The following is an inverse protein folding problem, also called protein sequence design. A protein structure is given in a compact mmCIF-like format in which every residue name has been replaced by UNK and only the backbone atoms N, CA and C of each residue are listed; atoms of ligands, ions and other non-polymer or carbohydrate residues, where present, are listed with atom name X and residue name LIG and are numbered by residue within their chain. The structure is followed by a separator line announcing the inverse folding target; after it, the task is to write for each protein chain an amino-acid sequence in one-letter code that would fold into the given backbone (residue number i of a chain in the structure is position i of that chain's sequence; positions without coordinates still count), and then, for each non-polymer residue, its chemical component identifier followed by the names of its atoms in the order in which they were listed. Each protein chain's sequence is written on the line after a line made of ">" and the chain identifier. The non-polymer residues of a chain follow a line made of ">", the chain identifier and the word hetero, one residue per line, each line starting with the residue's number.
data_IF_507637428762
#
_entry.id   IF_507637428762
#
_cell.length_a   1.000
_cell.length_b   1.000
_cell.length_c   1.000
_cell.angle_alpha   90.00
_cell.angle_beta   90.00
_cell.angle_gamma   90.00
#
_symmetry.space_group_name_H-M   'P 1'
#
loop_
_entity.id
_entity.type
_entity.pdbx_description
1 polymer ?
#
# COMPACT_ATOMS: atom_id res chain seq x y z
N UNK A 1 1.13 39.51 45.04
CA UNK A 1 0.08 39.25 44.00
C UNK A 1 1.22 38.44 43.25
N UNK A 2 0.62 36.81 43.19
CA UNK A 2 1.44 35.96 42.74
C UNK A 2 1.11 36.00 40.85
N UNK A 3 1.56 36.37 40.09
CA UNK A 3 1.32 36.31 38.80
C UNK A 3 1.54 34.35 38.56
N UNK A 4 -0.04 33.94 38.36
CA UNK A 4 0.28 31.98 38.02
C UNK A 4 0.25 32.41 36.96
N UNK A 5 1.51 32.41 35.66
CA UNK A 5 1.60 31.96 35.05
C UNK A 5 1.19 30.35 34.40
N UNK A 6 -0.37 30.48 33.50
CA UNK A 6 -0.50 29.20 32.71
C UNK A 6 1.10 28.59 32.09
N UNK A 7 1.62 27.38 32.45
CA UNK A 7 2.26 27.03 31.57
C UNK A 7 1.26 26.64 30.25
N UNK A 8 1.74 27.15 29.23
CA UNK A 8 1.07 27.11 27.29
C UNK A 8 0.99 25.44 27.17
N UNK A 9 0.21 25.37 27.19
CA UNK A 9 -0.33 23.50 26.75
C UNK A 9 0.33 23.38 25.18
N UNK A 10 1.51 23.24 25.15
CA UNK A 10 2.13 22.40 23.67
C UNK A 10 0.68 21.58 22.82
N UNK A 11 0.16 21.77 22.36
CA UNK A 11 -0.48 20.97 21.62
C UNK A 11 0.13 19.47 21.09
N UNK A 12 -0.09 18.28 20.82
CA UNK A 12 0.51 17.10 20.65
C UNK A 12 1.50 17.17 19.59
N UNK A 13 0.69 17.52 18.59
CA UNK A 13 1.05 18.18 17.19
C UNK A 13 2.64 18.95 17.11
N UNK A 14 2.77 19.84 18.21
CA UNK A 14 3.85 20.40 17.83
C UNK A 14 4.81 20.17 18.81
N UNK A 15 4.65 18.93 19.47
CA UNK A 15 5.82 18.37 19.81
C UNK A 15 6.87 17.94 18.80
N UNK A 16 8.36 17.64 18.98
CA UNK A 16 9.36 16.92 18.03
C UNK A 16 8.52 15.83 16.90
N UNK A 17 8.29 14.86 18.67
CA UNK A 17 7.45 13.96 17.25
C UNK A 17 6.54 13.88 16.92
N UNK A 18 5.04 14.82 17.71
CA UNK A 18 4.25 14.68 16.56
C UNK A 18 4.17 15.55 15.03
N UNK A 19 5.72 16.84 15.08
CA UNK A 19 5.88 17.16 13.61
C UNK A 19 6.72 16.14 13.23
N UNK A 20 7.36 15.32 13.44
CA UNK A 20 7.80 14.14 13.02
C UNK A 20 7.12 12.90 11.93
N UNK A 21 5.50 12.82 12.94
CA UNK A 21 4.64 11.96 12.60
C UNK A 21 3.51 12.33 11.34
N UNK A 22 3.49 14.13 11.47
CA UNK A 22 2.77 14.86 10.47
C UNK A 22 3.97 14.76 9.24
N UNK A 23 5.21 15.29 9.40
CA UNK A 23 6.21 14.87 7.79
C UNK A 23 6.23 13.63 7.31
N UNK A 24 6.26 12.72 8.40
CA UNK A 24 5.91 11.41 7.58
C UNK A 24 4.74 10.66 7.30
N UNK A 25 3.64 10.73 7.73
CA UNK A 25 2.55 10.88 7.59
C UNK A 25 2.29 11.70 5.73
N UNK A 26 3.03 13.24 5.50
CA UNK A 26 2.91 13.75 4.42
C UNK A 26 3.72 12.88 3.08
N UNK A 27 4.64 12.58 3.42
CA UNK A 27 5.97 12.06 2.82
C UNK A 27 4.90 10.87 2.39
N UNK A 28 4.41 10.04 3.08
CA UNK A 28 3.68 8.79 2.94
C UNK A 28 2.93 8.88 1.72
N UNK A 29 1.88 9.96 2.01
CA UNK A 29 0.52 10.13 0.85
C UNK A 29 1.06 10.51 -0.50
N UNK A 30 2.13 11.47 -0.32
CA UNK A 30 2.66 12.38 -1.13
C UNK A 30 3.42 11.40 -2.45
N UNK A 31 4.04 10.37 -1.08
CA UNK A 31 4.59 8.57 -2.27
C UNK A 31 3.64 8.07 -2.87
N UNK A 32 2.59 7.93 -2.26
CA UNK A 32 1.52 7.00 -2.87
C UNK A 32 0.90 7.33 -4.05
N UNK A 33 0.60 9.41 -4.15
CA UNK A 33 0.08 9.63 -4.91
C UNK A 33 0.51 9.59 -6.67
N UNK A 34 2.70 9.50 -6.22
CA UNK A 34 3.12 9.53 -7.03
C UNK A 34 3.46 7.85 -7.64
N UNK A 35 2.59 7.04 -6.62
CA UNK A 35 2.84 5.90 -7.46
C UNK A 35 1.47 5.48 -8.21
N UNK A 36 0.51 5.82 -7.60
CA UNK A 36 -0.91 6.30 -8.51
C UNK A 36 -0.63 6.80 -9.80
N UNK A 37 -0.14 8.02 -10.51
CA UNK A 37 0.36 8.88 -11.24
C UNK A 37 1.31 7.85 -11.91
N UNK A 38 1.84 7.18 -11.57
CA UNK A 38 2.71 6.09 -12.32
C UNK A 38 1.94 5.29 -12.62
N UNK A 39 1.12 4.34 -12.38
CA UNK A 39 -0.10 3.74 -13.10
C UNK A 39 -0.58 4.48 -13.63
N UNK A 40 -1.17 5.55 -13.77
CA UNK A 40 -1.89 6.11 -14.52
C UNK A 40 -1.26 6.20 -16.06
N UNK A 41 -0.17 6.66 -15.87
CA UNK A 41 0.40 6.96 -17.31
C UNK A 41 0.90 5.62 -17.71
N UNK A 42 0.62 4.71 -16.85
CA UNK A 42 1.28 3.17 -17.34
C UNK A 42 -0.08 2.60 -17.91
N UNK A 43 -1.10 2.72 -17.66
CA UNK A 43 -2.56 2.47 -17.87
C UNK A 43 -3.05 3.61 -19.55
N UNK A 44 -2.13 4.57 -19.51
CA UNK A 44 -2.53 5.90 -20.83
C UNK A 44 -1.61 4.98 -21.57
N UNK A 45 -0.81 4.66 -21.46
CA UNK A 45 0.62 4.01 -22.43
C UNK A 45 -0.20 3.00 -22.95
N UNK A 46 -0.69 2.12 -22.09
CA UNK A 46 -1.30 0.64 -22.86
C UNK A 46 -2.33 1.31 -23.64
N UNK A 47 -3.62 2.23 -23.19
CA UNK A 47 -4.24 2.77 -24.08
C UNK A 47 -3.82 3.20 -25.05
N UNK A 48 -2.51 3.55 -25.69
CA UNK A 48 -1.97 4.24 -26.68
C UNK A 48 -1.74 2.87 -27.72
N UNK A 49 -1.17 1.70 -26.94
CA UNK A 49 -0.52 0.81 -27.78
C UNK A 49 -1.95 -0.30 -28.16
N UNK A 50 -2.76 -0.50 -27.60
CA UNK A 50 -4.34 -1.24 -27.69
C UNK A 50 -4.83 -0.25 -28.83
N UNK A 51 -4.77 0.89 -29.12
CA UNK A 51 -5.59 1.83 -30.38
C UNK A 51 -4.60 1.61 -31.64
N UNK A 52 -3.31 1.42 -31.53
CA UNK A 52 -2.81 1.28 -32.43
C UNK A 52 -2.56 -0.35 -33.11
N UNK A 53 -2.97 -1.54 -32.25
CA UNK A 53 -3.48 -2.64 -32.86
C UNK A 53 -5.17 -2.99 -32.76
N UNK A 54 -5.81 -1.99 -33.15
CA UNK A 54 -6.86 -2.21 -33.31
C UNK A 54 -8.05 -2.54 -32.07
N UNK A 55 -7.49 -2.91 -31.30
CA UNK A 55 -7.95 -3.08 -29.79
C UNK A 55 -8.91 -2.62 -29.12
N UNK A 56 -9.67 -2.78 -28.26
CA UNK A 56 -10.06 -1.73 -27.37
C UNK A 56 -9.84 -1.18 -25.94
N UNK A 57 -9.12 -0.16 -25.70
CA UNK A 57 -8.26 0.31 -24.65
C UNK A 57 -9.25 0.00 -23.26
N UNK A 58 -8.38 -0.54 -22.53
CA UNK A 58 -8.76 -0.77 -20.95
C UNK A 58 -8.50 0.72 -20.15
N UNK A 59 -9.17 1.36 -19.73
CA UNK A 59 -9.36 2.94 -19.09
C UNK A 59 -10.12 2.57 -18.03
N UNK A 60 -9.35 4.39 -17.31
CA UNK A 60 -9.92 4.64 -15.90
C UNK A 60 -9.53 4.06 -14.56
N UNK A 61 -10.35 3.46 -13.98
CA UNK A 61 -10.39 3.09 -12.60
C UNK A 61 -9.84 1.45 -12.96
N UNK A 62 -10.69 1.13 -13.87
CA UNK A 62 -10.41 -0.48 -14.71
C UNK A 62 -8.92 -0.80 -14.72
N UNK A 63 -8.72 0.11 -15.22
CA UNK A 63 -6.89 -0.17 -15.74
C UNK A 63 -6.12 0.09 -14.94
N UNK A 64 -6.78 0.77 -13.76
CA UNK A 64 -5.83 1.28 -12.51
C UNK A 64 -6.05 -0.39 -11.93
N UNK A 65 -6.82 -0.85 -11.89
CA UNK A 65 -7.42 -2.14 -10.69
C UNK A 65 -6.17 -3.25 -11.36
N UNK A 66 -6.36 -2.97 -13.18
CA UNK A 66 -5.33 -4.08 -13.43
C UNK A 66 -3.74 -4.00 -13.30
N UNK A 67 -3.00 -2.58 -13.28
CA UNK A 67 -1.89 -2.32 -13.19
C UNK A 67 -1.55 -3.12 -11.41
N UNK A 68 -2.33 -2.94 -10.90
CA UNK A 68 -2.35 -3.44 -8.89
C UNK A 68 -2.69 -5.02 -8.96
N UNK A 69 -3.61 -5.43 -9.78
CA UNK A 69 -3.77 -6.60 -10.06
C UNK A 69 -2.91 -7.92 -10.65
N UNK A 70 -1.38 -6.54 -11.46
CA UNK A 70 -0.31 -7.60 -12.16
C UNK A 70 0.27 -8.04 -10.62
N UNK A 71 1.36 -9.15 -11.70
CA UNK A 71 2.44 -9.91 -10.71
C UNK A 71 2.08 -10.78 -9.70
N UNK A 72 2.81 -10.81 -8.66
CA UNK A 72 2.16 -11.26 -7.54
C UNK A 72 0.60 -10.82 -6.82
N UNK A 73 0.05 -9.67 -7.26
CA UNK A 73 -1.03 -9.04 -6.49
C UNK A 73 -1.89 -10.41 -7.22
N UNK A 74 -2.24 -10.84 -8.51
CA UNK A 74 -2.45 -11.69 -9.17
C UNK A 74 -3.24 -12.99 -8.30
N UNK A 75 -1.99 -13.54 -7.97
CA UNK A 75 -2.15 -14.80 -7.47
C UNK A 75 -3.05 -14.64 -5.74
N UNK A 76 -2.55 -13.36 -5.18
CA UNK A 76 -3.40 -13.35 -3.69
C UNK A 76 -5.22 -13.11 -3.77
N UNK A 77 -4.89 -12.15 -4.97
CA UNK A 77 -6.44 -11.59 -5.21
C UNK A 77 -7.39 -12.99 -5.55
N UNK A 78 -7.05 -13.80 -6.96
CA UNK A 78 -7.10 -15.23 -6.70
C UNK A 78 -7.56 -15.97 -5.32
N UNK A 79 -6.65 -16.30 -4.66
CA UNK A 79 -7.12 -16.75 -3.62
C UNK A 79 -7.58 -16.02 -2.51
N UNK A 80 -8.30 -14.66 -2.63
CA UNK A 80 -9.51 -14.23 -1.79
C UNK A 80 -10.67 -14.43 -2.66
N UNK A 81 -10.41 -14.34 -3.80
CA UNK A 81 -12.06 -14.73 -4.69
C UNK A 81 -12.60 -15.76 -4.75
N UNK A 82 -11.48 -17.01 -4.85
CA UNK A 82 -11.64 -18.61 -5.23
C UNK A 82 -10.85 -19.16 -3.98
N UNK A 83 -10.61 -18.82 -3.69
CA UNK A 83 -9.27 -19.90 -2.01
C UNK A 83 -8.55 -20.93 -2.88
N UNK A 84 -7.46 -21.35 -1.48
CA UNK A 84 -6.54 -22.46 -1.89
C UNK A 84 -7.17 -23.56 -2.72
N UNK A 85 -6.30 -23.85 -3.79
CA UNK A 85 -6.52 -25.07 -4.29
C UNK A 85 -6.82 -26.49 -3.64
N UNK A 86 -7.64 -27.50 -3.88
CA UNK A 86 -8.12 -29.03 -3.25
C UNK A 86 -6.83 -29.60 -3.46
N UNK A 87 -6.73 -29.76 -4.79
CA UNK A 87 -6.04 -30.48 -5.57
C UNK A 87 -4.67 -29.73 -6.02
N UNK A 88 -4.04 -29.99 -6.25
CA UNK A 88 -2.32 -29.62 -6.84
C UNK A 88 -1.78 -30.71 -7.56
N UNK A 89 -2.06 -30.09 -9.16
CA UNK A 89 -1.38 -31.38 -10.39
C UNK A 89 0.36 -30.86 -10.23
N UNK A 90 0.87 -32.16 -10.36
CA UNK A 90 1.82 -32.22 -10.50
C UNK A 90 2.63 -31.27 -11.95
N UNK A 91 4.28 -31.19 -11.15
CA UNK A 91 5.08 -30.18 -12.79
C UNK A 91 4.03 -28.71 -12.40
N UNK A 92 3.78 -28.05 -11.36
CA UNK A 92 2.87 -26.73 -11.47
C UNK A 92 3.97 -26.00 -11.93
N UNK A 93 3.83 -24.40 -12.82
CA UNK A 93 4.25 -23.63 -13.42
C UNK A 93 3.41 -22.10 -12.82
N UNK A 94 3.96 -20.80 -13.07
CA UNK A 94 3.37 -20.28 -12.82
C UNK A 94 2.56 -19.25 -13.93
N UNK A 95 1.92 -20.40 -15.10
CA UNK A 95 0.92 -20.24 -16.55
C UNK A 95 -0.48 -21.15 -15.50
N UNK A 96 -0.75 -22.02 -14.60
CA UNK A 96 -1.68 -22.36 -13.84
C UNK A 96 -1.99 -21.84 -12.90
N UNK A 97 -3.37 -21.87 -12.13
CA UNK A 97 -3.94 -21.30 -11.60
C UNK A 97 -3.43 -22.06 -9.85
N UNK A 98 -2.98 -23.06 -10.31
CA UNK A 98 -2.43 -23.92 -8.92
C UNK A 98 -1.50 -23.55 -8.03
N UNK A 99 -0.55 -22.45 -8.81
CA UNK A 99 0.37 -21.55 -8.57
C UNK A 99 0.00 -21.40 -7.39
N UNK A 100 -0.96 -20.42 -6.97
CA UNK A 100 -1.34 -19.66 -5.74
C UNK A 100 -1.09 -20.65 -4.38
N UNK A 101 -1.06 -21.88 -4.15
CA UNK A 101 -0.62 -22.67 -3.35
C UNK A 101 0.59 -21.99 -2.88
N UNK A 102 1.43 -21.36 -3.61
CA UNK A 102 2.83 -21.54 -2.94
C UNK A 102 2.56 -19.89 -2.02
N UNK A 103 1.87 -19.16 -2.28
CA UNK A 103 1.68 -18.05 -1.01
C UNK A 103 1.14 -17.75 0.10
N UNK A 104 1.40 -17.16 0.58
CA UNK A 104 1.20 -17.01 2.30
C UNK A 104 -0.55 -16.61 2.40
N UNK A 105 -1.22 -17.45 3.44
CA UNK A 105 -2.89 -17.61 3.60
C UNK A 105 -2.65 -16.23 4.53
N UNK A 106 -1.80 -15.65 5.30
CA UNK A 106 -2.63 -14.90 6.03
C UNK A 106 -2.92 -13.03 5.42
N UNK A 107 -2.18 -13.06 4.37
CA UNK A 107 -3.00 -11.72 3.88
C UNK A 107 -4.24 -12.02 2.77
N UNK A 108 -4.08 -13.08 1.72
CA UNK A 108 -5.75 -12.69 1.14
C UNK A 108 -6.50 -13.26 1.72
N UNK A 109 -6.43 -14.22 3.31
CA UNK A 109 -8.05 -14.31 4.22
C UNK A 109 -8.07 -13.27 4.49
N UNK A 110 -7.01 -12.28 5.54
CA UNK A 110 -7.80 -11.12 6.25
C UNK A 110 -8.21 -10.09 5.06
N UNK A 111 -7.89 -9.98 3.73
CA UNK A 111 -8.57 -9.36 2.72
C UNK A 111 -9.64 -9.67 2.62
N UNK A 112 -10.35 -11.12 2.30
CA UNK A 112 -11.28 -12.03 1.86
C UNK A 112 -12.45 -11.42 3.13
N UNK A 113 -12.30 -11.47 4.73
CA UNK A 113 -13.23 -11.18 5.26
C UNK A 113 -13.30 -9.62 5.44
N UNK A 114 -12.43 -8.82 5.08
CA UNK A 114 -12.64 -7.63 5.13
C UNK A 114 -14.15 -7.54 3.59
N UNK A 115 -13.67 -7.52 2.84
CA UNK A 115 -14.04 -8.09 1.32
C UNK A 115 -15.77 -7.87 1.70
N UNK A 116 -16.14 -9.10 2.26
CA UNK A 116 -17.23 -9.47 3.00
C UNK A 116 -18.02 -8.10 3.72
N UNK A 117 -17.12 -7.53 4.61
CA UNK A 117 -17.73 -6.28 5.21
C UNK A 117 -17.74 -5.27 4.62
N UNK A 118 -17.06 -4.82 4.04
CA UNK A 118 -16.65 -3.15 2.88
C UNK A 118 -17.35 -3.66 1.27
N UNK A 119 -18.13 -2.34 0.61
CA UNK A 119 -18.05 -2.62 -0.77
C UNK A 119 -17.38 -1.93 -1.20
N UNK A 120 -16.48 -2.62 -2.10
CA UNK A 120 -15.80 -1.78 -3.28
C UNK A 120 -15.12 -3.17 -4.05
N UNK A 121 -15.20 -4.83 -3.47
CA UNK A 121 -14.90 -5.64 -4.30
C UNK A 121 -13.04 -6.14 -3.39
N UNK A 122 -12.79 -6.96 -3.93
CA UNK A 122 -11.29 -7.05 -3.60
C UNK A 122 -9.86 -6.63 -3.79
N UNK A 123 -10.06 -6.04 -4.64
CA UNK A 123 -9.20 -5.08 -5.45
C UNK A 123 -9.42 -3.99 -4.96
N UNK A 124 -10.28 -2.95 -4.49
CA UNK A 124 -9.74 -1.99 -3.94
C UNK A 124 -10.00 -2.22 -2.17
N UNK A 125 -10.43 -3.54 -1.29
CA UNK A 125 -9.77 -3.41 0.08
C UNK A 125 -8.41 -4.12 -0.05
N UNK A 126 -7.87 -4.91 -0.60
CA UNK A 126 -6.44 -5.34 -0.98
C UNK A 126 -5.94 -4.19 -1.13
N UNK A 127 -6.06 -2.79 -1.94
CA UNK A 127 -5.06 -1.55 -2.16
C UNK A 127 -5.54 -0.69 -0.86
N UNK A 128 -6.37 -0.38 -0.36
CA UNK A 128 -7.24 -0.18 1.31
C UNK A 128 -5.86 -0.97 2.68
N UNK A 129 -5.88 -2.13 2.26
CA UNK A 129 -5.16 -3.30 3.20
C UNK A 129 -3.76 -2.49 3.19
N UNK A 130 -3.17 -2.63 1.64
CA UNK A 130 -1.83 -2.56 1.67
C UNK A 130 -1.68 -0.78 1.91
N UNK A 131 -2.53 0.30 1.74
CA UNK A 131 -2.09 1.32 1.99
C UNK A 131 -2.15 1.39 3.65
N UNK A 132 -3.29 1.15 4.31
CA UNK A 132 -3.03 1.16 5.94
C UNK A 132 -1.57 0.05 6.62
N UNK A 133 -1.35 -0.80 5.73
CA UNK A 133 0.04 -1.55 6.19
C UNK A 133 1.17 -1.10 6.16
N UNK A 134 1.00 -0.48 4.87
CA UNK A 134 2.17 0.36 4.50
C UNK A 134 2.77 2.18 5.34
N UNK A 135 1.32 2.61 5.82
CA UNK A 135 1.50 3.73 6.11
C UNK A 135 2.09 3.12 8.23
N UNK A 136 1.37 2.22 8.50
CA UNK A 136 1.82 0.98 9.38
C UNK A 136 3.80 1.08 9.57
N UNK A 137 3.34 0.32 8.68
CA UNK A 137 5.53 0.36 8.83
C UNK A 137 6.47 1.72 8.62
N UNK A 138 5.94 2.92 7.81
CA UNK A 138 6.60 3.68 7.88
C UNK A 138 6.32 4.11 9.67
N UNK A 139 4.98 4.18 10.46
CA UNK A 139 4.76 4.46 11.70
C UNK A 139 5.74 3.66 12.20
N UNK A 140 6.00 2.19 12.22
CA UNK A 140 6.58 1.52 12.97
C UNK A 140 8.41 1.48 13.18
N UNK A 141 8.97 1.98 11.65
CA UNK A 141 10.05 2.32 11.39
C UNK A 141 10.39 3.88 12.06
N UNK A 142 10.08 4.80 11.78
CA UNK A 142 9.76 5.60 12.73
C UNK A 142 9.67 5.71 14.28
N UNK A 143 9.25 4.94 14.77
CA UNK A 143 9.06 4.06 16.24
C UNK A 143 10.64 3.85 17.26
N UNK A 144 10.91 2.68 15.53
CA UNK A 144 11.88 2.17 16.18
C UNK A 144 13.50 2.86 15.99
N UNK A 145 13.32 3.81 14.90
CA UNK A 145 14.60 4.88 14.88
C UNK A 145 14.20 6.00 16.12
N UNK A 146 13.12 5.79 16.64
CA UNK A 146 13.29 7.17 17.83
C UNK A 146 13.45 6.66 19.23
N UNK A 147 13.20 4.95 19.44
CA UNK A 147 13.43 4.46 20.68
C UNK A 147 15.42 4.23 20.52
N UNK A 148 15.73 4.12 19.58
CA UNK A 148 17.17 3.60 19.16
C UNK A 148 18.47 4.86 19.10
N UNK A 149 17.60 6.03 18.61
CA UNK A 149 18.46 7.11 18.83
C UNK A 149 17.05 8.66 18.87
N UNK A 150 16.80 9.79 17.96
CA UNK A 150 16.42 10.72 18.41
C UNK A 150 14.89 10.82 17.37
N UNK A 151 13.89 11.57 18.15
CA UNK A 151 13.09 12.40 17.10
C UNK A 151 13.41 13.01 15.80
N UNK A 152 14.46 13.22 15.72
CA UNK A 152 15.05 14.20 14.34
C UNK A 152 15.74 13.08 13.35
N UNK A 153 15.96 12.09 13.99
CA UNK A 153 16.24 11.06 13.21
C UNK A 153 15.11 9.73 12.83
N UNK A 154 14.41 9.93 13.54
CA UNK A 154 12.79 9.08 13.11
C UNK A 154 12.33 9.74 12.24
N UNK A 155 11.85 11.41 12.09
CA UNK A 155 11.51 12.00 11.08
C UNK A 155 12.33 11.46 10.03
N UNK A 156 13.47 11.74 9.69
CA UNK A 156 14.31 11.57 8.26
C UNK A 156 14.16 9.91 8.05
N UNK A 157 13.89 9.23 9.18
CA UNK A 157 13.85 7.51 8.39
C UNK A 157 12.40 7.52 8.02
N UNK A 158 11.47 7.85 8.46
CA UNK A 158 10.04 7.75 8.33
C UNK A 158 10.08 8.52 6.72
N UNK A 159 10.28 9.43 6.43
CA UNK A 159 10.84 10.54 5.04
C UNK A 159 11.17 9.79 4.46
N UNK A 160 12.81 9.20 3.98
CA UNK A 160 13.49 8.33 2.93
C UNK A 160 12.61 7.01 3.03
N UNK A 161 11.90 6.06 3.91
CA UNK A 161 11.36 4.61 3.91
C UNK A 161 10.41 5.19 3.20
N UNK A 162 9.20 5.93 3.35
CA UNK A 162 8.33 6.41 2.35
C UNK A 162 8.61 6.87 1.21
N UNK A 163 9.75 7.68 0.81
CA UNK A 163 9.89 7.93 -0.78
C UNK A 163 10.77 7.32 -1.67
N UNK A 164 11.62 6.36 -0.35
CA UNK A 164 12.51 5.25 -1.33
C UNK A 164 11.93 4.51 -2.26
N UNK A 165 12.39 4.71 -4.05
CA UNK A 165 11.78 4.01 -5.07
C UNK A 165 11.36 2.90 -4.60
N UNK A 166 11.44 1.49 -3.56
CA UNK A 166 10.83 0.20 -3.68
C UNK A 166 10.35 0.15 -2.37
N UNK A 167 9.84 1.43 -2.42
CA UNK A 167 8.19 1.69 -1.16
C UNK A 167 7.29 1.28 -1.94
N UNK A 168 6.76 1.47 -3.37
CA UNK A 168 5.92 1.45 -3.78
C UNK A 168 5.18 0.14 -3.75
N UNK A 169 5.77 -1.39 -2.97
CA UNK A 169 5.71 -2.45 -3.10
C UNK A 169 4.54 -2.04 -2.12
N UNK A 170 4.33 -1.44 -1.21
CA UNK A 170 3.58 -0.70 0.18
C UNK A 170 2.27 -0.28 -0.45
N UNK A 171 1.86 -0.51 -1.82
CA UNK A 171 0.86 0.47 -2.31
C UNK A 171 -0.30 -0.37 -2.65
#
# INVERSE_FOLDING_TARGET
>A
MRISQAIPSIAPSDTPWGRALRRGFFAYLISRLFVVMGAAIAVAAEAVTARTNDEEPISGLSGLAQVFDSWDGHWYLDVVREGYPHHIMPNVTYFVSDARAAFFPLYPRLVHYLDLAVPGGPVSVALLVNLLFGGLFIYLVGRLARVLFDDRTAEKAMIIAAIFPGSFVLS
#
